data_IF_162168751034
#
_entry.id   IF_162168751034
#
_cell.length_a   1.000
_cell.length_b   1.000
_cell.length_c   1.000
_cell.angle_alpha   90.00
_cell.angle_beta   90.00
_cell.angle_gamma   90.00
#
_symmetry.space_group_name_H-M   'P 1'
#
loop_
_entity.id
_entity.type
_entity.pdbx_description
1 polymer ?
#
# COMPACT_ATOMS: atom_id res chain seq x y z
N UNK A 1 55.63 44.73 -14.18
CA UNK A 1 54.32 43.69 -14.53
C UNK A 1 54.30 42.11 -15.17
N UNK A 2 55.81 41.57 -15.93
CA UNK A 2 55.33 40.04 -15.50
C UNK A 2 55.00 39.53 -14.25
N UNK A 3 55.65 39.82 -12.90
CA UNK A 3 55.54 39.03 -11.71
C UNK A 3 53.94 39.06 -11.48
N UNK A 4 53.38 40.36 -11.57
CA UNK A 4 52.22 40.49 -11.37
C UNK A 4 50.72 39.30 -12.07
N UNK A 5 51.15 39.48 -13.27
CA UNK A 5 50.67 38.21 -13.84
C UNK A 5 50.79 37.13 -13.76
N UNK A 6 51.82 36.38 -12.95
CA UNK A 6 52.10 34.70 -13.04
C UNK A 6 51.81 35.05 -11.11
N UNK A 7 51.56 36.03 -10.32
CA UNK A 7 50.78 35.70 -9.15
C UNK A 7 49.21 35.58 -9.85
N UNK A 8 48.62 36.71 -10.25
CA UNK A 8 47.17 36.78 -10.91
C UNK A 8 46.71 35.15 -11.27
N UNK A 9 47.77 34.79 -12.19
CA UNK A 9 47.39 33.22 -12.91
C UNK A 9 47.30 32.53 -11.66
N UNK A 10 48.40 32.02 -10.89
CA UNK A 10 48.44 31.01 -9.77
C UNK A 10 47.49 31.44 -8.72
N UNK A 11 46.77 32.38 -8.55
CA UNK A 11 45.35 33.04 -7.92
C UNK A 11 44.26 32.25 -8.73
N UNK A 12 44.22 32.27 -9.92
CA UNK A 12 42.82 32.21 -11.13
C UNK A 12 42.93 30.33 -10.67
N UNK A 13 44.04 29.86 -11.06
CA UNK A 13 44.39 27.80 -10.73
C UNK A 13 43.93 27.97 -9.32
N UNK A 14 44.35 28.14 -8.36
CA UNK A 14 43.69 27.89 -7.20
C UNK A 14 42.43 28.13 -6.89
N UNK A 15 41.73 28.80 -7.32
CA UNK A 15 40.36 28.91 -7.14
C UNK A 15 39.79 28.50 -7.93
N UNK A 16 40.37 27.59 -8.89
CA UNK A 16 38.97 26.96 -9.86
C UNK A 16 39.64 25.06 -9.01
N UNK A 17 40.09 24.34 -8.18
CA UNK A 17 40.71 23.24 -7.36
C UNK A 17 39.78 23.30 -5.84
N UNK A 18 39.22 24.17 -6.03
CA UNK A 18 38.38 24.29 -4.75
C UNK A 18 36.72 24.54 -5.35
N UNK A 19 36.71 24.13 -5.92
CA UNK A 19 35.50 23.84 -6.93
C UNK A 19 34.38 22.15 -6.77
N UNK A 20 34.91 21.48 -5.61
CA UNK A 20 34.45 20.35 -5.31
C UNK A 20 33.70 20.32 -4.06
N UNK A 21 33.05 21.21 -3.92
CA UNK A 21 31.87 21.19 -2.76
C UNK A 21 31.28 19.49 -3.13
N UNK A 22 30.91 18.85 -2.37
CA UNK A 22 29.90 17.70 -2.54
C UNK A 22 28.91 18.58 -2.78
N UNK A 23 27.87 18.36 -4.00
CA UNK A 23 26.82 18.60 -4.26
C UNK A 23 25.67 17.68 -4.19
N UNK A 24 26.03 16.60 -3.53
CA UNK A 24 24.91 15.69 -2.59
C UNK A 24 24.62 16.36 -1.44
N UNK A 25 23.94 17.16 -1.55
CA UNK A 25 23.34 17.67 -0.12
C UNK A 25 21.73 17.59 -0.04
N UNK A 26 21.29 16.17 0.73
CA UNK A 26 20.16 16.14 0.97
C UNK A 26 18.94 17.25 1.49
N UNK A 27 18.30 17.42 1.05
CA UNK A 27 17.18 18.47 1.31
C UNK A 27 17.02 18.41 2.85
N UNK A 28 17.57 19.40 3.10
CA UNK A 28 17.13 19.71 4.78
C UNK A 28 15.55 19.53 5.50
N UNK A 29 14.58 19.99 4.38
CA UNK A 29 12.95 20.13 4.31
C UNK A 29 12.93 18.75 3.59
N UNK A 30 13.29 17.79 3.19
CA UNK A 30 12.35 17.11 2.92
C UNK A 30 13.53 15.40 3.06
N UNK A 31 12.65 15.00 3.50
CA UNK A 31 13.71 13.40 4.15
C UNK A 31 14.12 12.85 2.91
N UNK A 32 15.65 12.64 2.66
CA UNK A 32 16.16 11.87 1.83
C UNK A 32 16.08 9.87 2.02
N UNK A 33 16.52 9.75 0.97
CA UNK A 33 16.11 8.04 1.55
C UNK A 33 17.14 7.39 1.95
N UNK A 34 18.63 8.05 2.45
CA UNK A 34 19.10 7.76 3.78
C UNK A 34 19.00 7.95 5.27
N UNK A 35 17.80 9.43 4.77
CA UNK A 35 17.42 9.89 6.27
C UNK A 35 16.70 9.85 6.81
N UNK A 36 15.64 9.18 5.73
CA UNK A 36 14.19 8.88 6.25
C UNK A 36 14.04 7.48 6.63
N UNK A 37 13.28 7.15 7.71
CA UNK A 37 13.08 6.45 8.96
C UNK A 37 14.41 5.98 9.74
N UNK A 38 14.98 7.10 10.27
CA UNK A 38 15.58 7.45 11.53
C UNK A 38 14.66 7.29 12.68
N UNK A 39 13.46 7.71 12.66
CA UNK A 39 12.47 7.83 14.01
C UNK A 39 11.40 6.70 13.98
N UNK A 40 10.28 6.75 15.12
CA UNK A 40 9.37 5.71 15.00
C UNK A 40 8.44 6.61 14.36
N UNK A 41 8.21 7.97 14.55
CA UNK A 41 7.57 8.67 14.00
C UNK A 41 7.42 8.96 12.15
N UNK A 42 8.57 8.67 11.83
CA UNK A 42 8.64 8.42 9.81
C UNK A 42 8.16 7.07 9.82
N UNK A 43 8.58 5.89 10.27
CA UNK A 43 8.13 4.98 10.37
C UNK A 43 6.63 4.73 10.43
N UNK A 44 5.74 5.28 11.51
CA UNK A 44 4.27 5.55 11.26
C UNK A 44 3.92 5.77 10.08
N UNK A 45 4.48 7.06 9.79
CA UNK A 45 3.85 8.18 8.64
C UNK A 45 3.82 7.17 6.74
N UNK A 46 4.97 6.12 7.21
CA UNK A 46 5.50 5.36 6.03
C UNK A 46 4.26 4.43 5.93
N UNK A 47 4.13 3.78 7.17
CA UNK A 47 2.45 3.07 6.88
C UNK A 47 1.51 3.60 6.79
N UNK A 48 1.72 5.04 7.62
CA UNK A 48 -0.08 5.86 6.73
C UNK A 48 0.26 5.86 4.98
N UNK A 49 1.27 5.98 4.63
CA UNK A 49 1.33 6.30 3.29
C UNK A 49 1.24 5.18 2.87
N UNK A 50 1.37 3.79 3.13
CA UNK A 50 1.36 2.53 2.31
C UNK A 50 -0.21 2.18 2.47
N UNK A 51 -1.20 2.61 3.51
CA UNK A 51 -2.50 2.26 3.56
C UNK A 51 -2.64 3.22 2.58
N UNK A 52 -2.58 5.08 2.50
CA UNK A 52 -3.08 5.53 1.75
C UNK A 52 -3.00 5.35 0.11
N UNK A 53 -1.68 5.00 -0.04
CA UNK A 53 -1.50 4.48 -1.55
C UNK A 53 -1.91 3.64 -1.92
N UNK A 54 -2.97 2.37 -0.95
CA UNK A 54 -3.58 1.49 -1.54
C UNK A 54 -4.78 1.38 -1.37
N UNK A 55 -5.57 1.75 -0.66
CA UNK A 55 -6.81 1.92 -0.31
C UNK A 55 -7.35 3.80 -0.42
N UNK A 56 -6.49 4.95 -0.48
CA UNK A 56 -7.20 6.36 -0.43
C UNK A 56 -6.29 6.47 -2.14
N UNK A 57 -7.47 6.89 -3.28
CA UNK A 57 -6.77 8.33 -3.92
C UNK A 57 -7.46 9.47 -3.35
N UNK A 58 -6.55 10.69 -2.93
CA UNK A 58 -7.41 11.68 -2.82
C UNK A 58 -8.51 12.34 -3.64
N UNK A 59 -8.49 11.94 -4.54
CA UNK A 59 -9.26 12.95 -5.75
C UNK A 59 -10.14 11.71 -6.03
N UNK A 60 -10.81 11.37 -5.79
CA UNK A 60 -12.12 10.22 -5.80
C UNK A 60 -12.23 9.22 -7.47
N UNK A 61 -11.32 9.62 -8.46
CA UNK A 61 -11.49 8.55 -9.06
C UNK A 61 -10.46 7.51 -9.42
N UNK A 62 -9.15 6.94 -8.45
CA UNK A 62 -8.68 6.32 -8.60
C UNK A 62 -8.82 5.06 -7.86
N UNK A 63 -9.04 4.74 -6.60
CA UNK A 63 -8.51 4.06 -6.04
C UNK A 63 -9.31 3.30 -4.96
N UNK A 64 -10.31 3.70 -5.01
CA UNK A 64 -11.77 2.32 -4.72
C UNK A 64 -11.66 1.83 -5.73
N UNK A 65 -11.20 0.47 -5.00
CA UNK A 65 -11.87 -0.71 -5.68
C UNK A 65 -13.53 -0.69 -5.46
N UNK A 66 -13.96 -0.15 -6.66
CA UNK A 66 -15.53 -0.21 -7.09
C UNK A 66 -16.06 -0.70 -8.13
N UNK A 67 -15.78 -2.10 -7.24
CA UNK A 67 -16.45 -2.80 -8.70
C UNK A 67 -17.81 -2.69 -8.82
N UNK A 68 -18.44 -2.25 -8.50
CA UNK A 68 -20.21 -1.98 -8.77
C UNK A 68 -20.21 -2.11 -10.22
N UNK A 69 -19.48 -1.00 -10.89
CA UNK A 69 -19.63 -0.94 -12.19
C UNK A 69 -18.89 -1.61 -13.15
N UNK A 70 -18.45 -2.66 -12.84
CA UNK A 70 -17.74 -4.07 -13.55
C UNK A 70 -18.78 -4.63 -13.77
N UNK A 71 -20.02 -4.93 -12.86
CA UNK A 71 -20.88 -5.93 -12.84
C UNK A 71 -22.32 -5.38 -13.33
N UNK A 72 -23.47 -6.47 -13.21
CA UNK A 72 -24.25 -5.51 -13.68
C UNK A 72 -25.48 -5.11 -12.45
N UNK A 73 -25.13 -5.06 -10.99
CA UNK A 73 -25.22 -4.84 -10.38
C UNK A 73 -25.59 -3.15 -9.60
N UNK A 74 -24.55 -2.28 -10.81
CA UNK A 74 -24.79 -1.03 -11.21
C UNK A 74 -24.51 -0.64 -12.41
N UNK A 75 -24.91 0.73 -12.98
CA UNK A 75 -24.89 0.75 -14.13
C UNK A 75 -24.42 2.46 -14.10
N UNK A 76 -23.69 3.22 -14.70
CA UNK A 76 -23.23 4.58 -14.78
C UNK A 76 -24.31 5.12 -15.62
N UNK A 77 -24.98 6.39 -15.07
CA UNK A 77 -25.93 7.60 -15.93
C UNK A 77 -25.18 7.99 -16.92
N UNK A 78 -23.85 8.29 -16.54
CA UNK A 78 -23.05 9.27 -17.91
C UNK A 78 -22.54 8.43 -19.10
N UNK A 79 -22.11 7.38 -18.94
CA UNK A 79 -21.47 6.15 -19.93
C UNK A 79 -21.17 4.97 -19.52
N UNK A 80 -21.07 3.97 -19.96
CA UNK A 80 -21.12 2.69 -20.32
C UNK A 80 -19.35 2.78 -19.48
N UNK A 81 -19.11 2.06 -18.59
CA UNK A 81 -17.95 1.71 -17.93
C UNK A 81 -17.26 1.23 -18.80
N UNK A 82 -15.57 1.16 -19.07
CA UNK A 82 -14.61 0.59 -20.34
C UNK A 82 -14.77 -1.16 -19.70
N UNK A 83 -15.12 -1.28 -19.08
CA UNK A 83 -15.36 -2.97 -18.81
C UNK A 83 -16.53 -3.75 -19.02
N UNK A 84 -17.46 -2.87 -18.74
CA UNK A 84 -18.92 -3.47 -19.00
C UNK A 84 -19.25 -2.99 -20.61
N UNK A 85 -18.87 -2.04 -21.28
CA UNK A 85 -18.89 -1.47 -22.56
C UNK A 85 -17.61 -2.09 -23.65
N UNK A 86 -17.33 -3.15 -22.94
CA UNK A 86 -15.89 -4.03 -23.66
C UNK A 86 -15.21 -2.95 -24.45
N UNK A 87 -14.81 -1.95 -23.62
CA UNK A 87 -13.16 -0.98 -24.34
C UNK A 87 -11.97 -1.26 -23.82
N UNK A 88 -12.11 -1.89 -22.99
CA UNK A 88 -10.94 -2.23 -21.61
C UNK A 88 -10.23 -2.88 -22.82
N UNK A 89 -8.64 -2.09 -22.47
CA UNK A 89 -7.56 -2.67 -23.43
C UNK A 89 -6.38 -2.18 -21.95
N UNK A 90 -4.85 -2.54 -22.80
CA UNK A 90 -4.06 -2.16 -22.64
C UNK A 90 -3.27 -1.04 -22.46
N UNK A 91 -3.83 -0.25 -23.34
CA UNK A 91 -3.36 1.21 -22.88
C UNK A 91 -4.69 2.17 -22.27
N UNK A 92 -5.70 1.63 -21.72
CA UNK A 92 -6.35 2.48 -20.94
C UNK A 92 -5.85 2.69 -19.62
N UNK A 93 -6.27 4.03 -19.01
CA UNK A 93 -5.41 4.54 -18.23
C UNK A 93 -6.02 3.92 -16.84
N UNK A 94 -6.76 3.33 -16.40
CA UNK A 94 -7.50 2.71 -15.42
C UNK A 94 -6.61 1.32 -15.04
N UNK A 95 -6.31 0.85 -16.55
CA UNK A 95 -5.37 -0.15 -16.22
C UNK A 95 -4.13 0.07 -15.90
N UNK A 96 -3.51 0.79 -16.35
CA UNK A 96 -2.06 1.47 -16.35
C UNK A 96 -1.56 1.91 -15.04
N UNK A 97 -2.63 3.13 -14.60
CA UNK A 97 -2.65 3.02 -12.66
C UNK A 97 -3.09 2.30 -11.95
N UNK A 98 -3.70 1.40 -12.55
CA UNK A 98 -3.99 -0.08 -11.09
C UNK A 98 -2.55 -0.99 -11.16
N UNK A 99 -2.06 -1.28 -12.35
CA UNK A 99 -0.73 -1.39 -12.25
C UNK A 99 0.40 -0.69 -11.31
N UNK A 100 0.67 0.54 -11.92
CA UNK A 100 1.25 2.00 -11.39
C UNK A 100 1.28 1.63 -9.75
N UNK A 101 0.09 2.01 -9.53
CA UNK A 101 -0.46 2.41 -8.01
C UNK A 101 -0.38 0.77 -7.25
N UNK A 102 0.04 -0.52 -7.68
CA UNK A 102 0.43 -1.58 -7.12
C UNK A 102 1.60 -1.53 -6.39
N UNK A 103 2.35 -1.66 -8.08
CA UNK A 103 4.26 -1.48 -7.69
C UNK A 103 4.51 -0.61 -6.73
N UNK A 104 3.58 0.70 -7.03
CA UNK A 104 4.15 1.70 -5.67
C UNK A 104 4.40 1.36 -4.64
N UNK A 105 3.01 0.83 -4.42
CA UNK A 105 2.73 0.25 -2.83
C UNK A 105 3.59 -0.43 -2.32
N UNK A 106 4.13 -2.11 -3.47
CA UNK A 106 4.76 -2.64 -3.08
C UNK A 106 6.34 -2.41 -3.12
N UNK A 107 6.43 -1.83 -3.92
CA UNK A 107 8.10 -1.01 -3.61
C UNK A 107 8.25 -0.42 -2.69
N UNK A 108 7.28 0.43 -1.96
CA UNK A 108 7.66 1.07 -0.72
C UNK A 108 7.06 0.12 0.40
N UNK A 109 6.68 -0.97 0.38
CA UNK A 109 6.39 -1.97 1.76
C UNK A 109 7.93 -2.72 1.53
N UNK A 110 8.69 -2.99 0.57
CA UNK A 110 9.84 -3.58 0.47
C UNK A 110 10.88 -3.02 1.20
N UNK A 111 10.72 -1.55 0.57
CA UNK A 111 12.09 -0.79 1.55
C UNK A 111 11.53 -0.81 3.07
N UNK A 112 10.01 -0.03 3.50
CA UNK A 112 10.32 -0.24 4.69
C UNK A 112 10.39 -1.38 5.41
N UNK A 113 10.01 -2.78 4.54
CA UNK A 113 10.24 -4.09 5.66
C UNK A 113 12.00 -4.30 5.74
N UNK A 114 12.86 -3.93 4.82
CA UNK A 114 14.05 -3.71 4.60
C UNK A 114 14.56 -2.72 6.22
N UNK A 115 13.88 -1.61 5.65
CA UNK A 115 14.35 -0.83 7.05
C UNK A 115 14.34 -1.10 8.72
N UNK A 116 12.96 -1.82 8.35
CA UNK A 116 12.52 -2.46 10.45
C UNK A 116 13.56 -3.69 10.20
N UNK A 117 14.21 -4.43 9.45
CA UNK A 117 15.25 -5.05 9.77
C UNK A 117 16.26 -4.45 10.81
N UNK A 118 16.61 -3.13 10.44
CA UNK A 118 17.94 -2.57 10.48
C UNK A 118 17.54 -1.03 11.74
N UNK A 119 16.19 -1.21 12.19
CA UNK A 119 15.43 -0.43 12.67
C UNK A 119 15.67 -0.74 14.66
N UNK A 120 16.68 -1.29 14.57
CA UNK A 120 17.31 -1.58 16.26
C UNK A 120 18.16 -0.07 16.48
N UNK A 121 18.73 0.48 15.46
CA UNK A 121 19.38 1.85 15.53
C UNK A 121 18.28 2.84 15.89
N UNK A 122 16.94 2.48 15.79
CA UNK A 122 15.84 3.56 15.99
C UNK A 122 15.49 3.54 17.27
N UNK A 123 15.65 2.61 18.24
CA UNK A 123 15.15 2.41 19.43
C UNK A 123 13.74 2.32 19.48
N UNK A 124 13.10 1.62 19.08
CA UNK A 124 11.77 0.88 18.87
C UNK A 124 11.75 -0.10 19.78
N UNK A 125 10.88 -0.89 20.48
CA UNK A 125 10.94 -2.36 21.16
C UNK A 125 10.37 -3.32 19.83
N UNK A 126 10.93 -4.76 19.80
CA UNK A 126 10.83 -5.62 18.99
C UNK A 126 9.44 -5.99 19.12
N UNK A 127 8.36 -5.22 19.48
CA UNK A 127 6.70 -5.82 19.35
C UNK A 127 6.40 -4.84 18.74
N UNK A 128 6.89 -3.80 18.44
CA UNK A 128 6.54 -2.37 17.52
C UNK A 128 6.86 -3.14 16.38
N UNK A 129 8.44 -3.33 16.24
CA UNK A 129 9.00 -3.57 14.55
C UNK A 129 7.81 -4.89 14.46
N UNK A 130 7.96 -5.87 15.14
CA UNK A 130 6.96 -6.72 14.74
C UNK A 130 5.20 -6.28 14.03
N UNK A 131 5.19 -5.45 15.02
CA UNK A 131 3.44 -4.96 14.40
C UNK A 131 3.82 -4.30 13.10
N UNK A 132 4.87 -3.22 12.98
CA UNK A 132 5.12 -2.92 11.73
C UNK A 132 5.20 -3.15 10.58
N UNK A 133 5.78 -4.66 11.12
CA UNK A 133 6.08 -5.58 9.64
C UNK A 133 4.87 -5.56 9.33
N UNK A 134 3.98 -6.17 10.65
CA UNK A 134 2.91 -7.14 9.96
C UNK A 134 1.81 -6.36 9.10
N UNK A 135 1.69 -4.64 9.76
CA UNK A 135 1.18 -3.76 8.58
C UNK A 135 1.68 -3.53 6.99
N UNK A 136 2.99 -3.85 7.38
CA UNK A 136 3.38 -3.26 5.92
C UNK A 136 3.11 -4.88 5.23
N UNK A 137 3.15 -5.90 5.97
CA UNK A 137 3.21 -7.31 4.79
C UNK A 137 1.54 -7.48 4.59
N UNK A 138 0.78 -7.14 5.42
CA UNK A 138 -0.83 -6.88 5.40
C UNK A 138 -0.88 -5.94 3.67
N UNK A 139 0.03 -4.72 3.51
CA UNK A 139 -0.61 -3.96 2.71
C UNK A 139 0.40 -4.98 1.52
N UNK A 140 1.41 -5.20 1.36
CA UNK A 140 2.03 -6.27 0.33
C UNK A 140 1.11 -7.03 -0.76
N UNK A 141 1.26 -7.91 0.49
CA UNK A 141 0.21 -9.06 0.22
C UNK A 141 -1.11 -8.94 -0.09
N UNK A 142 -2.02 -7.94 0.03
CA UNK A 142 -3.02 -7.28 -0.25
C UNK A 142 -3.02 -6.69 -1.82
N UNK A 143 -1.47 -5.94 -2.42
CA UNK A 143 -1.35 -5.56 -3.42
C UNK A 143 -1.23 -6.94 -4.47
N UNK A 144 -0.58 -7.54 -4.40
CA UNK A 144 -0.52 -8.76 -4.91
C UNK A 144 -2.00 -9.40 -4.97
N UNK A 145 -2.43 -9.97 -4.02
CA UNK A 145 -3.83 -10.74 -4.36
C UNK A 145 -4.85 -9.74 -4.91
N UNK A 146 -4.58 -8.59 -5.46
CA UNK A 146 -5.35 -7.60 -6.22
C UNK A 146 -4.59 -7.51 -7.28
N UNK A 147 -3.43 -7.29 -7.65
CA UNK A 147 -2.89 -7.51 -9.15
C UNK A 147 -3.08 -9.12 -9.61
N UNK A 148 -3.11 -9.65 -8.78
CA UNK A 148 -3.12 -11.49 -9.85
C UNK A 148 -4.34 -11.44 -9.78
N UNK A 149 -5.67 -11.23 -9.13
CA UNK A 149 -6.83 -11.39 -9.43
C UNK A 149 -7.50 -10.47 -10.65
N UNK A 150 -6.07 -9.21 -11.22
CA UNK A 150 -6.77 -8.07 -12.34
C UNK A 150 -6.29 -9.15 -13.48
N UNK A 151 -4.89 -9.46 -13.38
CA UNK A 151 -3.84 -9.33 -14.34
C UNK A 151 -3.23 -10.82 -14.85
N UNK A 152 -3.64 -12.03 -13.51
CA UNK A 152 -3.06 -13.40 -13.72
C UNK A 152 -1.78 -13.31 -13.43
N UNK A 153 -1.23 -13.91 -14.14
CA UNK A 153 0.98 -13.53 -14.11
C UNK A 153 1.02 -12.33 -13.27
N UNK A 154 2.01 -12.19 -12.21
CA UNK A 154 2.51 -10.83 -12.21
C UNK A 154 4.08 -10.73 -11.96
N UNK A 155 5.04 -9.57 -12.09
CA UNK A 155 6.09 -9.45 -11.69
C UNK A 155 6.27 -9.74 -10.10
N UNK A 156 6.47 -10.60 -9.48
CA UNK A 156 6.60 -10.69 -8.04
C UNK A 156 8.30 -10.35 -7.48
N UNK A 157 7.77 -9.09 -6.80
CA UNK A 157 9.19 -8.75 -5.85
C UNK A 157 9.17 -8.81 -4.29
N UNK A 158 10.08 -9.13 -3.06
CA UNK A 158 9.90 -9.17 -2.39
C UNK A 158 10.40 -8.54 -1.05
N UNK A 159 11.79 -7.94 -2.29
CA UNK A 159 12.66 -6.84 -1.62
C UNK A 159 13.11 -5.88 -2.48
N UNK A 160 13.70 -4.61 -1.87
CA UNK A 160 14.08 -3.78 -2.69
C UNK A 160 15.34 -3.77 -4.10
N UNK A 161 14.95 -3.36 -5.21
CA UNK A 161 15.30 -3.65 -6.43
C UNK A 161 15.68 -2.94 -7.35
N UNK A 162 17.00 -2.68 -7.63
CA UNK A 162 17.15 -1.75 -9.13
C UNK A 162 16.26 -1.62 -10.21
N UNK A 163 16.45 -0.54 -10.68
CA UNK A 163 15.52 -0.28 -12.36
C UNK A 163 16.08 -0.95 -13.31
N UNK A 164 17.58 -1.82 -13.19
CA UNK A 164 18.07 -2.39 -14.41
C UNK A 164 17.41 -3.89 -13.91
N UNK A 165 17.48 -4.31 -12.40
CA UNK A 165 17.12 -6.10 -12.55
C UNK A 165 15.59 -5.59 -12.87
N UNK A 166 14.73 -4.61 -12.62
CA UNK A 166 13.80 -4.69 -12.91
C UNK A 166 13.30 -4.83 -14.15
N UNK A 167 14.17 -4.54 -15.01
CA UNK A 167 14.03 -4.92 -16.12
C UNK A 167 14.12 -5.86 -17.11
N UNK A 168 15.07 -7.14 -16.15
CA UNK A 168 15.37 -8.45 -16.46
C UNK A 168 14.40 -9.12 -15.82
N UNK A 169 13.61 -9.11 -14.65
CA UNK A 169 12.42 -9.43 -14.84
C UNK A 169 11.33 -10.26 -15.07
N UNK A 170 10.75 -11.57 -15.09
CA UNK A 170 9.74 -11.91 -16.11
C UNK A 170 8.49 -11.96 -15.17
N UNK A 171 7.44 -12.32 -14.89
CA UNK A 171 6.07 -13.24 -14.73
C UNK A 171 6.35 -13.81 -13.80
N UNK A 172 5.83 -14.11 -12.57
CA UNK A 172 5.65 -15.27 -11.58
C UNK A 172 4.42 -15.78 -11.84
N UNK A 173 4.26 -16.77 -12.15
CA UNK A 173 2.53 -17.62 -12.08
C UNK A 173 1.91 -17.41 -10.41
N UNK A 174 0.76 -17.30 -11.21
CA UNK A 174 -0.35 -16.66 -10.10
C UNK A 174 -0.37 -17.07 -8.89
N UNK A 175 -0.16 -18.46 -9.00
CA UNK A 175 -0.09 -20.03 -8.06
C UNK A 175 1.18 -19.74 -6.98
N UNK A 176 2.18 -19.33 -7.54
CA UNK A 176 3.24 -19.36 -7.25
C UNK A 176 3.36 -17.67 -5.85
N UNK A 177 2.75 -16.85 -6.79
CA UNK A 177 2.38 -15.10 -5.89
C UNK A 177 1.63 -15.32 -5.14
N UNK A 178 0.29 -16.04 -5.45
CA UNK A 178 -0.87 -16.51 -4.18
C UNK A 178 -0.31 -17.20 -3.07
N UNK A 179 0.97 -17.83 -3.07
CA UNK A 179 1.13 -18.46 -1.77
C UNK A 179 2.15 -18.11 -1.00
N UNK A 180 2.94 -17.10 -1.66
CA UNK A 180 3.57 -15.75 -0.89
C UNK A 180 2.56 -14.79 -0.19
N UNK A 181 1.62 -14.23 -0.86
CA UNK A 181 0.29 -13.96 -0.25
C UNK A 181 -0.24 -14.31 1.02
N UNK A 182 -0.37 -15.43 0.63
CA UNK A 182 -0.95 -16.27 2.07
C UNK A 182 0.31 -16.50 2.86
N UNK A 183 1.35 -16.68 2.99
CA UNK A 183 2.43 -16.30 3.87
C UNK A 183 2.85 -15.28 4.62
N UNK A 184 2.84 -14.00 3.55
CA UNK A 184 2.48 -12.79 4.36
C UNK A 184 1.40 -12.20 5.22
N UNK A 185 0.05 -13.06 4.94
CA UNK A 185 -1.05 -12.39 5.59
C UNK A 185 -1.55 -13.78 6.87
N UNK A 186 -0.48 -14.47 7.07
CA UNK A 186 -0.25 -15.48 7.96
C UNK A 186 0.95 -14.61 9.04
N UNK A 187 1.91 -14.18 8.41
CA UNK A 187 2.60 -13.65 9.13
C UNK A 187 2.17 -12.03 9.87
N UNK A 188 1.47 -11.89 8.91
CA UNK A 188 0.29 -10.33 9.59
C UNK A 188 -0.25 -10.81 10.47
N UNK A 189 -1.15 -11.84 10.44
CA UNK A 189 -2.01 -12.18 11.52
C UNK A 189 -1.57 -12.79 12.63
N UNK A 190 -0.29 -13.32 12.93
CA UNK A 190 0.31 -13.40 13.80
C UNK A 190 0.65 -12.72 14.59
N UNK A 191 1.35 -11.02 14.55
CA UNK A 191 1.22 -10.15 15.01
C UNK A 191 0.58 -9.39 14.71
N UNK A 192 -0.63 -9.01 14.07
CA UNK A 192 -1.24 -8.00 14.20
C UNK A 192 -2.60 -8.22 15.35
N UNK A 193 -3.14 -6.93 16.23
CA UNK A 193 -3.75 -7.34 17.17
C UNK A 193 -5.19 -7.40 16.87
N UNK A 194 -5.89 -8.10 17.59
CA UNK A 194 -7.05 -8.34 17.20
C UNK A 194 -8.03 -7.03 17.16
N UNK A 195 -7.75 -5.90 17.83
CA UNK A 195 -8.39 -4.82 17.95
C UNK A 195 -7.87 -3.52 18.20
N UNK A 196 -8.15 -2.35 17.42
CA UNK A 196 -7.42 -1.09 17.81
C UNK A 196 -8.90 -0.11 18.77
N UNK A 197 -9.72 -0.62 19.64
CA UNK A 197 -11.00 -0.30 19.97
C UNK A 197 -12.01 -0.06 18.79
N UNK A 198 -12.51 0.88 18.52
CA UNK A 198 -13.10 1.55 17.55
C UNK A 198 -12.37 2.17 16.00
N UNK A 199 -11.34 1.90 16.38
CA UNK A 199 -10.54 2.24 14.83
C UNK A 199 -10.77 1.12 13.80
N UNK A 200 -11.03 1.59 12.83
CA UNK A 200 -10.94 0.04 11.91
C UNK A 200 -10.29 0.59 10.63
N UNK A 201 -9.58 1.54 11.05
CA UNK A 201 -8.81 2.48 9.55
C UNK A 201 -7.29 1.27 9.32
N UNK A 202 -7.07 0.27 10.51
CA UNK A 202 -5.61 0.09 10.67
C UNK A 202 -5.94 -1.74 10.75
N UNK A 203 -5.06 -2.37 9.84
CA UNK A 203 -5.24 -4.05 9.72
C UNK A 203 -5.33 -4.97 11.18
N UNK A 204 -6.28 -5.30 11.31
CA UNK A 204 -6.29 -6.39 12.62
C UNK A 204 -5.97 -7.57 12.23
N UNK A 205 -5.77 -8.49 12.94
CA UNK A 205 -5.90 -10.48 13.00
C UNK A 205 -7.20 -10.35 11.94
N UNK A 206 -7.95 -10.18 12.27
CA UNK A 206 -9.49 -10.17 11.67
C UNK A 206 -8.92 -9.98 10.48
N UNK A 207 -9.01 -8.66 9.85
CA UNK A 207 -8.87 -8.32 8.34
C UNK A 207 -7.94 -9.08 7.79
N UNK A 208 -6.65 -9.11 8.25
CA UNK A 208 -5.86 -10.34 7.66
C UNK A 208 -6.28 -11.71 7.48
N UNK A 209 -6.96 -12.70 7.79
CA UNK A 209 -7.91 -13.57 7.45
C UNK A 209 -9.12 -13.34 7.06
N UNK A 210 -9.70 -12.21 7.19
CA UNK A 210 -10.84 -11.99 6.05
C UNK A 210 -10.15 -11.47 4.21
N UNK A 211 -9.17 -10.95 4.16
CA UNK A 211 -8.29 -10.58 2.89
C UNK A 211 -7.99 -12.41 2.43
N UNK A 212 -7.27 -12.95 3.14
CA UNK A 212 -7.27 -13.98 3.15
C UNK A 212 -8.07 -15.12 2.53
N UNK A 213 -9.03 -15.26 3.53
CA UNK A 213 -10.62 -16.10 2.99
C UNK A 213 -11.31 -15.38 1.20
N UNK A 214 -11.06 -14.24 1.25
CA UNK A 214 -11.43 -13.51 -0.11
C UNK A 214 -10.63 -13.88 -1.34
N UNK A 215 -9.39 -13.80 -1.29
CA UNK A 215 -8.34 -14.16 -1.79
C UNK A 215 -8.04 -15.54 -2.49
N UNK A 216 -8.10 -16.29 -1.63
CA UNK A 216 -8.39 -17.82 -1.65
C UNK A 216 -9.66 -18.55 -2.08
N UNK A 217 -10.56 -17.58 -1.91
CA UNK A 217 -12.02 -18.16 -2.87
C UNK A 217 -11.73 -17.46 -4.10
N UNK A 218 -11.33 -16.24 -4.11
CA UNK A 218 -11.10 -15.90 -5.89
C UNK A 218 -9.89 -17.35 -6.80
N UNK A 219 -9.27 -17.27 -5.65
CA UNK A 219 -7.72 -18.64 -6.38
C UNK A 219 -8.48 -19.84 -6.77
N UNK A 220 -9.83 -19.91 -6.14
CA UNK A 220 -10.56 -21.41 -6.09
C UNK A 220 -9.30 -22.38 -5.31
N UNK A 221 -8.92 -21.69 -3.81
CA UNK A 221 -8.35 -22.67 -2.68
C UNK A 221 -9.62 -22.88 -1.57
N UNK A 222 -10.57 -23.02 -2.27
CA UNK A 222 -11.56 -23.47 -1.46
C UNK A 222 -11.91 -23.48 0.09
N UNK A 223 -10.72 -24.69 0.73
CA UNK A 223 -10.28 -25.38 1.50
C UNK A 223 -9.72 -24.24 2.47
N UNK A 224 -8.87 -23.46 1.66
CA UNK A 224 -8.00 -22.35 2.22
C UNK A 224 -8.98 -21.16 2.75
N UNK A 225 -10.00 -20.54 2.05
CA UNK A 225 -10.80 -20.33 2.20
C UNK A 225 -11.54 -20.19 3.44
N UNK A 226 -12.65 -21.47 3.29
CA UNK A 226 -13.36 -21.63 4.63
C UNK A 226 -12.59 -21.53 6.10
N UNK A 227 -10.84 -22.52 5.84
CA UNK A 227 -10.58 -22.12 7.27
C UNK A 227 -10.29 -20.93 7.88
N UNK A 228 -9.51 -19.83 6.62
CA UNK A 228 -9.10 -18.18 6.93
C UNK A 228 -10.67 -17.92 7.23
N UNK A 229 -11.47 -17.59 6.70
CA UNK A 229 -12.94 -17.54 7.07
C UNK A 229 -13.38 -17.28 8.33
N UNK A 230 -13.18 -19.20 9.16
CA UNK A 230 -13.41 -19.46 10.33
C UNK A 230 -12.69 -18.79 11.34
N UNK A 231 -11.49 -18.68 10.97
CA UNK A 231 -10.13 -17.87 12.13
C UNK A 231 -10.71 -16.47 11.94
N UNK A 232 -11.18 -16.18 11.57
CA UNK A 232 -11.84 -14.74 11.48
C UNK A 232 -13.15 -14.64 12.29
N UNK A 233 -14.06 -15.61 12.14
CA UNK A 233 -15.52 -15.78 13.01
C UNK A 233 -15.07 -16.21 14.21
N UNK A 234 -14.26 -17.25 14.54
CA UNK A 234 -13.25 -17.71 16.09
C UNK A 234 -12.92 -16.71 17.07
N UNK A 235 -12.85 -15.21 16.13
CA UNK A 235 -12.48 -14.14 17.10
C UNK A 235 -13.02 -13.81 17.98
N UNK A 236 -14.41 -13.85 17.49
CA UNK A 236 -15.75 -13.15 18.10
C UNK A 236 -15.91 -12.34 18.48
N UNK A 237 -15.15 -11.24 17.12
CA UNK A 237 -15.18 -9.78 17.62
C UNK A 237 -16.27 -8.92 16.33
N UNK A 238 -16.72 -9.66 15.59
CA UNK A 238 -17.05 -9.25 14.51
C UNK A 238 -18.15 -9.60 14.49
N UNK A 239 -19.90 -9.41 13.83
CA UNK A 239 -20.98 -9.30 14.21
C UNK A 239 -21.97 -8.57 13.27
N UNK A 240 -22.79 -9.36 12.52
CA UNK A 240 -23.47 -8.66 11.37
C UNK A 240 -24.71 -7.63 12.35
N UNK A 241 -24.22 -6.26 11.70
CA UNK A 241 -25.55 -5.50 11.88
C UNK A 241 -27.10 -5.52 12.03
N UNK A 242 -27.53 -5.77 13.40
CA UNK A 242 -29.05 -6.11 13.31
C UNK A 242 -29.98 -5.26 12.23
N UNK A 243 -29.51 -4.24 11.68
CA UNK A 243 -30.75 -3.39 10.88
C UNK A 243 -29.58 -3.08 9.53
N UNK A 244 -29.84 -4.00 8.16
CA UNK A 244 -29.26 -3.34 7.24
C UNK A 244 -29.15 -2.16 6.60
N UNK A 245 -30.04 -1.66 6.57
CA UNK A 245 -30.05 -0.05 6.13
C UNK A 245 -29.41 1.02 6.83
N UNK A 246 -29.23 0.66 8.52
CA UNK A 246 -28.52 1.25 9.44
C UNK A 246 -27.06 1.14 9.15
N UNK A 247 -26.69 0.20 8.87
CA UNK A 247 -24.86 0.04 8.45
C UNK A 247 -24.76 0.73 7.65
N UNK A 248 -25.18 1.48 6.52
CA UNK A 248 -24.97 2.40 5.56
C UNK A 248 -24.92 4.24 6.02
N UNK A 249 -25.72 4.03 7.41
CA UNK A 249 -25.48 5.85 7.77
C UNK A 249 -24.12 5.86 8.43
N UNK A 250 -23.41 7.16 8.65
CA UNK A 250 -22.29 8.01 8.95
C UNK A 250 -22.00 7.59 10.45
N UNK A 251 -23.37 7.36 11.14
CA UNK A 251 -23.18 6.79 12.32
C UNK A 251 -22.82 5.74 12.97
N UNK A 252 -23.39 4.81 12.29
CA UNK A 252 -22.87 3.29 12.29
C UNK A 252 -20.76 2.73 11.93
N UNK A 253 -20.38 3.44 11.14
CA UNK A 253 -19.25 3.15 10.41
C UNK A 253 -17.97 2.77 11.45
N UNK A 254 -18.27 2.76 12.38
CA UNK A 254 -17.55 1.87 13.96
C UNK A 254 -18.30 0.44 14.18
N UNK A 255 -19.31 0.20 13.25
CA UNK A 255 -20.37 -1.28 13.53
C UNK A 255 -19.38 -2.27 13.32
N UNK A 256 -19.82 -3.04 14.27
CA UNK A 256 -19.07 -4.34 14.38
C UNK A 256 -19.14 -5.05 13.06
N UNK A 257 -20.02 -5.35 12.44
CA UNK A 257 -19.60 -5.85 10.75
C UNK A 257 -18.67 -5.23 10.03
N UNK A 258 -18.21 -4.20 10.21
CA UNK A 258 -17.16 -3.83 9.58
C UNK A 258 -15.66 -4.13 10.03
N UNK A 259 -15.26 -5.29 9.61
CA UNK A 259 -13.83 -5.48 9.56
C UNK A 259 -12.43 -4.55 9.65
N UNK A 260 -12.35 -3.98 8.20
CA UNK A 260 -11.60 -3.22 7.92
C UNK A 260 -12.39 -1.77 7.12
N UNK A 261 -12.29 -0.50 7.98
CA UNK A 261 -12.89 0.41 6.90
C UNK A 261 -11.62 1.67 7.28
N UNK A 262 -12.26 2.58 6.06
CA UNK A 262 -11.38 4.36 6.28
C UNK A 262 -12.52 4.61 6.41
N UNK A 263 -12.59 5.67 7.34
CA UNK A 263 -13.45 6.82 7.38
C UNK A 263 -13.37 8.19 6.52
N UNK A 264 -14.74 8.22 6.00
CA UNK A 264 -14.52 9.61 4.86
C UNK A 264 -15.18 10.53 5.40
N UNK A 265 -14.67 11.90 5.58
CA UNK A 265 -15.22 13.06 6.58
C UNK A 265 -15.34 14.05 5.39
N UNK A 266 -15.94 14.96 5.79
CA UNK A 266 -16.14 16.61 4.80
C UNK A 266 -14.65 17.39 5.37
N UNK A 267 -14.45 17.22 6.17
CA UNK A 267 -13.78 17.61 7.11
C UNK A 267 -11.83 17.88 6.86
N UNK A 268 -11.81 16.11 6.72
CA UNK A 268 -10.70 15.57 6.13
C UNK A 268 -10.06 15.34 4.26
N UNK A 269 -11.45 16.56 3.96
CA UNK A 269 -11.76 16.40 2.28
C UNK A 269 -11.60 15.16 1.46
N UNK A 270 -11.97 14.23 2.22
CA UNK A 270 -11.67 12.40 1.84
C UNK A 270 -13.36 12.17 1.43
N UNK A 271 -14.45 12.43 1.39
CA UNK A 271 -15.37 11.95 1.51
C UNK A 271 -15.59 11.97 -0.60
N UNK A 272 -16.42 11.11 -1.07
CA UNK A 272 -16.78 10.92 -1.98
C UNK A 272 -18.05 12.20 -2.36
N UNK A 273 -17.26 12.65 -3.81
CA UNK A 273 -18.56 14.15 -4.06
C UNK A 273 -19.35 12.96 -5.05
N UNK A 274 -20.56 12.28 -4.75
CA UNK A 274 -21.26 11.71 -5.05
C UNK A 274 -22.38 12.69 -5.97
N UNK A 275 -21.55 13.61 -6.04
CA UNK A 275 -22.65 15.22 -6.95
C UNK A 275 -23.71 15.43 -7.02
N UNK A 276 -24.09 16.09 -6.17
CA UNK A 276 -25.36 16.56 -6.18
C UNK A 276 -26.55 16.28 -7.37
N UNK A 277 -27.15 15.37 -7.53
CA UNK A 277 -27.88 14.62 -8.78
C UNK A 277 -28.65 15.94 -8.92
#
# INVERSE_FOLDING_TARGET
MKKVYHILFIFTTVCLWSSCANLDLDPLDTGSRDSWYSSEDEIQRSIGGLYRTVFFTLNGNESTIDYSPWSDDNQSRASLNFITGGTINGESDQVKKRWQNGYKAIARANILLEKLEDANSVGISEEKKQLYRAQTLFVRATQYAILTSLFGDVVYIDKEISIDEAFEMGRTDREEVMENVYKDLDEAAHYLPETYGTQREFATKGAAYAIKARYALYNEDWELAAQAAKKCMDLQIYELHPDFEELFIASTHHAKENILSWPRSVELKNYLDVGAA
#
